data_IF_749394057299
#
_entry.id   IF_749394057299
#
_cell.length_a   1.000
_cell.length_b   1.000
_cell.length_c   1.000
_cell.angle_alpha   90.00
_cell.angle_beta   90.00
_cell.angle_gamma   90.00
#
_symmetry.space_group_name_H-M   'P 1'
#
loop_
_entity.id
_entity.type
_entity.pdbx_description
1 polymer ?
#
# COMPACT_ATOMS: atom_id res chain seq x y z
N UNK A 1 -7.58 -17.26 21.94
CA UNK A 1 -8.99 -17.04 22.23
C UNK A 1 -9.19 -15.41 21.56
N UNK A 2 -9.94 -14.97 21.38
CA UNK A 2 -10.35 -13.93 19.86
C UNK A 2 -9.44 -13.64 19.17
N UNK A 3 -10.05 -14.23 17.85
CA UNK A 3 -9.48 -13.39 16.92
C UNK A 3 -10.12 -11.70 16.68
N UNK A 4 -9.64 -10.61 17.10
CA UNK A 4 -10.08 -9.22 16.53
C UNK A 4 -10.33 -9.02 15.37
N UNK A 5 -11.43 -8.94 14.27
CA UNK A 5 -11.09 -8.07 13.29
C UNK A 5 -10.74 -6.79 13.14
N UNK A 6 -9.28 -7.22 13.57
CA UNK A 6 -8.51 -5.58 13.30
C UNK A 6 -9.21 -5.24 11.66
N UNK A 7 -9.51 -3.68 11.70
CA UNK A 7 -9.63 -3.29 10.34
C UNK A 7 -8.56 -1.88 9.81
N UNK A 8 -8.52 -2.65 9.08
CA UNK A 8 -6.94 -1.80 8.29
C UNK A 8 -7.29 -0.43 8.40
N UNK A 9 -6.15 0.05 9.53
CA UNK A 9 -6.18 1.50 9.49
C UNK A 9 -5.53 2.33 8.33
N UNK A 10 -5.40 3.78 8.73
CA UNK A 10 -4.36 4.57 8.09
C UNK A 10 -3.01 4.71 8.19
N UNK A 11 -2.84 4.51 9.63
CA UNK A 11 -1.91 4.20 10.56
C UNK A 11 -0.87 2.75 10.01
N UNK A 12 -1.43 1.76 9.83
CA UNK A 12 -1.22 0.59 10.01
C UNK A 12 -0.64 0.39 8.11
N UNK A 13 -1.29 1.03 7.11
CA UNK A 13 -0.71 1.15 5.77
C UNK A 13 0.45 2.32 5.51
N UNK A 14 0.55 3.43 6.28
CA UNK A 14 1.30 3.95 6.31
C UNK A 14 2.56 3.23 6.84
N UNK A 15 2.38 2.72 7.53
CA UNK A 15 3.61 1.58 8.48
C UNK A 15 3.63 0.51 7.38
N UNK A 16 3.46 0.02 6.86
CA UNK A 16 3.37 -1.18 5.73
C UNK A 16 4.02 -0.57 4.93
N UNK A 17 3.78 0.48 4.45
CA UNK A 17 4.77 1.32 2.62
C UNK A 17 6.20 1.72 3.12
N UNK A 18 5.82 1.92 4.31
CA UNK A 18 7.54 2.39 4.88
C UNK A 18 8.21 1.63 5.50
N UNK A 19 7.47 0.42 6.19
CA UNK A 19 8.60 -0.73 6.05
C UNK A 19 8.92 -1.85 4.70
N UNK A 20 8.69 -1.99 3.70
CA UNK A 20 8.61 -1.73 2.21
C UNK A 20 9.81 -0.99 1.79
N UNK A 21 9.37 0.34 1.83
CA UNK A 21 10.40 1.16 1.26
C UNK A 21 12.19 0.99 2.23
N UNK A 22 11.65 0.73 3.50
CA UNK A 22 13.03 0.57 3.71
C UNK A 22 13.77 -1.23 3.74
N UNK A 23 13.05 -2.00 2.88
CA UNK A 23 13.31 -3.31 2.34
C UNK A 23 13.45 -4.51 2.91
N UNK A 24 12.21 -4.15 3.63
CA UNK A 24 11.85 -5.42 4.66
C UNK A 24 10.83 -6.36 4.22
N UNK A 25 11.89 -8.04 4.41
CA UNK A 25 10.72 -8.57 3.78
C UNK A 25 9.03 -9.20 4.35
N UNK A 26 8.02 -9.19 3.40
CA UNK A 26 7.09 -9.74 3.57
C UNK A 26 6.43 -10.35 4.98
N UNK A 27 7.52 -11.84 4.45
CA UNK A 27 6.86 -12.50 5.84
C UNK A 27 7.24 -12.08 7.45
N UNK A 28 8.50 -11.32 7.88
CA UNK A 28 8.56 -10.51 8.67
C UNK A 28 7.44 -9.24 8.92
N UNK A 29 7.13 -8.59 7.83
CA UNK A 29 6.07 -7.52 8.21
C UNK A 29 4.72 -8.43 8.50
N UNK A 30 4.13 -9.63 8.21
CA UNK A 30 2.78 -10.62 8.39
C UNK A 30 3.51 -11.28 9.72
N UNK A 31 4.78 -11.02 9.58
CA UNK A 31 4.55 -12.49 11.41
C UNK A 31 4.58 -10.81 12.89
N UNK A 32 4.91 -9.97 12.15
CA UNK A 32 4.75 -8.85 13.25
C UNK A 32 2.88 -8.07 13.29
N UNK A 33 2.52 -8.59 12.48
CA UNK A 33 0.83 -8.35 12.49
C UNK A 33 0.16 -9.07 12.87
N UNK A 34 0.56 -10.72 13.11
CA UNK A 34 0.03 -11.96 14.08
C UNK A 34 0.52 -12.14 15.08
N UNK A 35 1.81 -11.21 15.52
CA UNK A 35 2.01 -11.09 16.93
C UNK A 35 1.11 -9.70 17.45
N UNK A 36 0.39 -8.48 16.80
CA UNK A 36 -0.23 -7.97 17.13
C UNK A 36 -2.07 -8.27 16.76
N UNK A 37 -2.17 -9.92 17.04
CA UNK A 37 -3.63 -10.51 17.06
C UNK A 37 -3.54 -10.52 15.34
N UNK A 38 -3.13 -10.37 14.35
CA UNK A 38 -4.30 -10.41 13.05
C UNK A 38 -4.05 -11.85 12.76
N UNK A 39 -5.06 -12.12 12.54
CA UNK A 39 -4.78 -14.04 11.94
C UNK A 39 -4.23 -13.44 10.30
N UNK A 40 -3.38 -14.63 10.02
CA UNK A 40 -2.08 -14.59 9.04
C UNK A 40 -2.55 -13.84 7.86
N UNK A 41 -3.75 -14.90 7.05
CA UNK A 41 -4.04 -15.03 5.75
C UNK A 41 -4.62 -13.41 5.96
N UNK A 42 -5.61 -12.70 7.05
CA UNK A 42 -6.05 -11.72 6.45
C UNK A 42 -4.74 -10.51 6.50
N UNK A 43 -3.51 -10.84 7.18
CA UNK A 43 -2.37 -10.14 7.33
C UNK A 43 -1.64 -9.88 5.86
N UNK A 44 -1.52 -11.04 5.70
CA UNK A 44 -0.79 -11.30 4.35
C UNK A 44 -1.89 -10.74 2.80
N UNK A 45 -3.07 -10.98 3.43
CA UNK A 45 -3.54 -10.38 2.16
C UNK A 45 -3.83 -9.09 2.04
N UNK A 46 -4.02 -8.31 3.30
CA UNK A 46 -3.59 -7.11 3.68
C UNK A 46 -2.60 -6.33 3.50
N UNK A 47 -1.10 -6.83 3.13
CA UNK A 47 -0.31 -6.37 3.27
C UNK A 47 0.10 -6.54 1.61
N UNK A 48 -0.19 -7.66 0.88
CA UNK A 48 -0.72 -7.33 -0.36
C UNK A 48 -1.47 -6.18 -1.13
N UNK A 49 -2.28 -6.23 -0.45
CA UNK A 49 -3.15 -4.81 -0.95
C UNK A 49 -2.71 -3.74 -0.61
N UNK A 50 -2.30 -3.38 0.26
CA UNK A 50 -1.42 -2.18 0.60
C UNK A 50 -0.53 -2.12 -0.62
N UNK A 51 0.27 -2.92 -0.95
CA UNK A 51 1.82 -2.50 -1.72
C UNK A 51 0.60 -2.35 -3.28
N UNK A 52 -0.12 -3.27 -3.08
CA UNK A 52 -0.32 -3.06 -4.60
C UNK A 52 -0.87 -1.88 -5.05
N UNK A 53 -1.66 -1.24 -4.36
CA UNK A 53 -2.30 0.27 -3.88
C UNK A 53 -1.30 1.27 -4.02
N UNK A 54 -0.32 1.16 -3.27
CA UNK A 54 1.00 1.82 -2.99
C UNK A 54 1.48 2.18 -4.83
N UNK A 55 1.86 0.97 -5.44
CA UNK A 55 2.47 0.68 -6.47
C UNK A 55 1.82 1.59 -7.67
N UNK A 56 0.23 0.81 -7.56
CA UNK A 56 -0.33 1.67 -8.37
C UNK A 56 -0.59 3.17 -8.72
N UNK A 57 -0.77 4.17 -7.21
CA UNK A 57 -0.80 5.31 -7.15
C UNK A 57 0.60 5.88 -7.38
N UNK A 58 1.29 5.22 -7.55
CA UNK A 58 2.78 5.95 -7.86
C UNK A 58 3.30 5.54 -8.93
N UNK A 59 2.52 4.78 -9.64
CA UNK A 59 2.26 4.63 -11.81
C UNK A 59 1.62 5.66 -11.68
N UNK A 60 0.43 6.09 -11.20
CA UNK A 60 -0.80 6.99 -11.39
C UNK A 60 0.41 8.86 -11.75
N UNK A 61 0.79 8.49 -10.45
CA UNK A 61 1.55 9.96 -10.25
C UNK A 61 2.68 10.17 -11.50
N UNK A 62 3.71 9.10 -11.63
CA UNK A 62 4.22 9.38 -12.48
C UNK A 62 3.75 9.45 -14.34
N UNK A 63 3.14 8.59 -14.68
CA UNK A 63 1.71 9.34 -16.20
C UNK A 63 1.72 10.78 -15.04
N UNK A 64 0.82 11.38 -14.50
CA UNK A 64 0.80 12.69 -14.59
C UNK A 64 1.70 13.31 -14.27
N UNK A 65 3.15 13.14 -14.05
CA UNK A 65 4.35 14.09 -13.80
C UNK A 65 4.70 14.28 -15.95
N UNK A 66 4.61 13.12 -16.13
CA UNK A 66 5.22 12.85 -17.49
C UNK A 66 4.32 13.88 -18.84
N UNK A 67 2.66 14.08 -18.21
CA UNK A 67 2.23 15.19 -19.01
C UNK A 67 2.34 15.99 -19.41
N UNK A 68 2.69 16.41 -21.09
CA UNK A 68 2.66 18.06 -21.14
C UNK A 68 1.28 18.84 -20.55
N UNK A 69 1.38 19.68 -20.00
CA UNK A 69 0.02 20.63 -20.05
C UNK A 69 -0.72 20.93 -21.24
N UNK A 70 -1.90 20.32 -21.18
CA UNK A 70 -2.90 20.77 -22.28
C UNK A 70 -3.19 22.01 -22.75
N UNK A 71 -2.22 22.43 -23.98
CA UNK A 71 -2.15 23.35 -24.55
C UNK A 71 -3.41 23.33 -25.41
N UNK A 72 -4.11 24.42 -25.23
CA UNK A 72 -5.58 24.60 -26.47
C UNK A 72 -4.74 24.40 -28.20
N UNK A 73 -5.50 23.68 -29.07
CA UNK A 73 -4.99 23.67 -30.17
C UNK A 73 -5.89 24.45 -30.49
N UNK A 74 -5.21 25.52 -31.39
CA UNK A 74 -5.82 26.78 -32.48
C UNK A 74 -6.68 25.83 -33.17
N UNK A 75 -7.94 26.51 -33.28
CA UNK A 75 -8.51 25.86 -34.51
C UNK A 75 -8.32 26.59 -36.15
N UNK A 76 -8.56 25.79 -36.87
CA UNK A 76 -8.46 26.16 -38.14
C UNK A 76 -8.85 27.14 -39.38
#
# INVERSE_FOLDING_TARGET
MSASVKVMTPELREWIVAQAVAGQPPQAMVESMVRSGWNEDVALVSLQKVLSDHLAAEAAQAEQASLPPAVPVPEP
#
